data_IF_066274491526
#
_entry.id   IF_066274491526
#
_cell.length_a   1.000
_cell.length_b   1.000
_cell.length_c   1.000
_cell.angle_alpha   90.00
_cell.angle_beta   90.00
_cell.angle_gamma   90.00
#
_symmetry.space_group_name_H-M   'P 1'
#
loop_
_entity.id
_entity.type
_entity.pdbx_description
1 polymer ?
#
# COMPACT_ATOMS: atom_id res chain seq x y z
N UNK A 1 29.97 17.05 -13.00
CA UNK A 1 29.97 16.90 -11.55
C UNK A 1 28.30 16.87 -11.63
N UNK A 2 27.56 15.35 -11.40
CA UNK A 2 26.28 15.44 -11.61
C UNK A 2 25.19 15.35 -10.16
N UNK A 3 25.11 16.27 -10.14
CA UNK A 3 24.52 16.88 -8.67
C UNK A 3 22.88 15.75 -8.33
N UNK A 4 22.60 15.18 -8.68
CA UNK A 4 21.77 13.93 -9.39
C UNK A 4 21.66 12.46 -8.01
N UNK A 5 22.95 12.39 -7.88
CA UNK A 5 23.62 11.20 -7.21
C UNK A 5 23.74 11.28 -5.58
N UNK A 6 23.73 12.99 -5.20
CA UNK A 6 24.07 13.57 -3.85
C UNK A 6 22.32 13.36 -3.69
N UNK A 7 21.38 13.36 -4.46
CA UNK A 7 20.05 13.42 -3.56
C UNK A 7 19.38 12.13 -2.76
N UNK A 8 19.73 11.08 -3.74
CA UNK A 8 18.96 9.84 -3.49
C UNK A 8 20.38 9.05 -2.13
N UNK A 9 21.42 9.78 -2.17
CA UNK A 9 22.06 9.47 -0.80
C UNK A 9 22.08 9.68 0.30
N UNK A 10 21.59 11.32 0.28
CA UNK A 10 20.97 11.46 1.31
C UNK A 10 19.38 10.92 1.84
N UNK A 11 19.13 10.67 0.94
CA UNK A 11 17.15 10.18 1.07
C UNK A 11 17.50 8.69 1.54
N UNK A 12 18.48 8.05 1.54
CA UNK A 12 19.16 6.70 2.43
C UNK A 12 19.63 6.95 3.71
N UNK A 13 20.18 7.85 4.16
CA UNK A 13 20.41 8.34 5.37
C UNK A 13 19.05 8.66 6.49
N UNK A 14 18.17 9.04 6.01
CA UNK A 14 17.13 9.52 7.01
C UNK A 14 15.87 8.79 7.42
N UNK A 15 16.05 7.56 6.92
CA UNK A 15 14.77 6.54 7.42
C UNK A 15 14.85 5.92 8.54
N UNK A 16 14.44 6.06 9.54
CA UNK A 16 14.29 4.95 10.81
C UNK A 16 13.41 4.09 10.73
N UNK A 17 14.09 2.64 10.63
CA UNK A 17 13.45 1.48 10.63
C UNK A 17 11.76 1.36 10.76
N UNK A 18 11.29 0.89 9.21
CA UNK A 18 10.37 0.23 8.29
C UNK A 18 9.81 0.08 7.46
N UNK A 19 10.97 0.29 6.37
CA UNK A 19 10.80 -0.74 4.98
C UNK A 19 11.91 -0.30 4.34
N UNK A 20 12.71 -1.36 4.84
CA UNK A 20 14.20 -1.36 3.97
C UNK A 20 14.21 -2.15 3.33
N UNK A 21 13.72 -2.78 2.63
CA UNK A 21 13.49 -3.94 1.48
C UNK A 21 13.29 -3.18 0.22
N UNK A 22 14.02 -2.65 -0.27
CA UNK A 22 13.68 -1.33 -1.46
C UNK A 22 14.16 -2.47 -2.65
N UNK A 23 15.04 -3.24 -2.57
CA UNK A 23 15.28 -4.40 -3.30
C UNK A 23 14.35 -5.40 -4.23
N UNK A 24 13.16 -5.61 -2.74
CA UNK A 24 12.13 -6.21 -2.84
C UNK A 24 10.85 -6.19 -3.92
N UNK A 25 11.02 -5.01 -4.26
CA UNK A 25 9.71 -4.39 -5.08
C UNK A 25 10.05 -3.32 -5.80
N UNK A 26 9.55 -3.29 -7.44
CA UNK A 26 9.55 -2.24 -8.07
C UNK A 26 9.47 -1.19 -7.62
N UNK A 27 9.99 0.18 -8.59
CA UNK A 27 9.53 1.36 -8.12
C UNK A 27 8.30 1.49 -7.88
N UNK A 28 7.20 1.13 -8.77
CA UNK A 28 5.55 1.88 -8.46
C UNK A 28 5.02 0.92 -7.38
N UNK A 29 5.66 -0.57 -6.82
CA UNK A 29 5.25 -1.27 -5.95
C UNK A 29 5.69 -0.41 -4.66
N UNK A 30 6.46 0.35 -4.24
CA UNK A 30 7.01 1.01 -3.49
C UNK A 30 6.43 1.97 -3.13
N UNK A 31 6.24 3.23 -4.23
CA UNK A 31 5.24 4.17 -4.55
C UNK A 31 3.52 3.80 -3.81
N UNK A 32 3.29 2.87 -4.30
CA UNK A 32 1.78 2.07 -4.12
C UNK A 32 1.96 1.71 -2.89
N UNK A 33 2.49 1.05 -1.95
CA UNK A 33 2.56 0.95 -0.31
C UNK A 33 3.11 2.05 0.04
N UNK A 34 3.83 3.16 0.29
CA UNK A 34 4.18 4.27 0.33
C UNK A 34 2.76 5.49 0.66
N UNK A 35 2.14 5.25 -0.57
CA UNK A 35 0.81 5.94 -0.59
C UNK A 35 -0.30 5.47 0.40
N UNK A 36 -0.34 4.65 0.23
CA UNK A 36 -1.41 3.93 1.41
C UNK A 36 -0.96 3.71 2.61
N UNK A 37 0.60 3.68 3.03
CA UNK A 37 0.51 3.76 4.06
C UNK A 37 0.50 5.22 4.86
N UNK A 38 0.49 6.58 4.27
CA UNK A 38 -0.06 7.54 4.39
C UNK A 38 -1.61 7.68 4.74
N UNK A 39 -2.05 7.24 3.88
CA UNK A 39 -3.74 7.27 3.93
C UNK A 39 -3.89 6.36 5.44
N UNK A 40 -3.43 5.14 5.59
CA UNK A 40 -3.06 4.52 6.96
C UNK A 40 -3.13 5.07 8.22
N UNK A 41 -2.21 6.03 7.91
CA UNK A 41 -1.70 7.11 9.15
C UNK A 41 -2.89 7.63 9.58
N UNK A 42 -3.71 8.25 8.91
CA UNK A 42 -4.83 9.02 9.04
C UNK A 42 -5.47 8.17 9.36
N UNK A 43 -6.00 6.66 9.08
CA UNK A 43 -7.18 5.61 9.84
C UNK A 43 -6.97 5.35 10.82
N UNK A 44 -5.28 5.45 11.68
CA UNK A 44 -4.86 5.23 12.60
C UNK A 44 -5.03 5.85 13.68
N UNK A 45 -5.15 7.03 13.51
CA UNK A 45 -5.10 8.43 13.98
C UNK A 45 -6.51 8.84 14.64
N UNK A 46 -7.60 8.13 13.20
CA UNK A 46 -9.15 8.82 13.84
C UNK A 46 -9.83 7.46 14.87
N UNK A 47 -9.16 6.07 14.37
CA UNK A 47 -9.78 4.92 14.97
C UNK A 47 -8.83 4.38 16.37
N UNK A 48 -9.69 4.17 17.40
CA UNK A 48 -8.93 3.69 18.42
C UNK A 48 -8.56 2.56 18.17
N UNK A 49 -7.30 2.47 18.98
CA UNK A 49 -6.45 1.22 19.19
C UNK A 49 -7.45 0.03 19.52
N UNK A 50 -8.47 0.13 20.23
CA UNK A 50 -9.08 -1.34 20.85
C UNK A 50 -10.57 -1.56 19.65
N UNK A 51 -10.70 -0.87 18.85
CA UNK A 51 -11.64 -0.86 17.64
C UNK A 51 -10.65 -1.57 16.63
N UNK A 52 -9.36 -1.10 16.15
CA UNK A 52 -8.87 -2.15 15.13
C UNK A 52 -9.15 -2.97 14.54
N UNK A 53 -8.82 -4.12 15.74
CA UNK A 53 -9.21 -5.44 15.33
C UNK A 53 -10.72 -6.03 15.19
N UNK A 54 -11.52 -5.35 14.80
CA UNK A 54 -12.72 -5.13 14.92
C UNK A 54 -13.14 -3.76 13.77
N UNK A 55 -12.48 -3.28 13.16
CA UNK A 55 -12.70 -2.52 12.09
C UNK A 55 -11.67 -3.30 11.08
N UNK A 56 -12.98 -3.66 9.86
CA UNK A 56 -12.75 -4.47 8.59
C UNK A 56 -11.90 -2.78 7.93
N UNK A 57 -10.59 -3.70 7.26
CA UNK A 57 -9.68 -2.59 6.04
C UNK A 57 -10.12 -3.65 4.76
N UNK A 58 -10.40 -2.49 3.53
CA UNK A 58 -10.68 -2.80 2.44
C UNK A 58 -9.96 -2.13 1.62
N UNK A 59 -9.18 -2.82 0.68
CA UNK A 59 -8.88 -1.95 -0.41
C UNK A 59 -8.84 -2.68 -1.60
N UNK A 60 -9.76 -1.58 -2.76
CA UNK A 60 -10.29 -2.44 -4.18
C UNK A 60 -9.15 -1.23 -4.73
N UNK A 61 -8.41 -1.49 -5.58
CA UNK A 61 -8.37 -1.33 -7.07
C UNK A 61 -9.05 -1.40 -8.42
N UNK A 62 -9.52 -0.11 -8.51
CA UNK A 62 -9.78 -0.04 -9.67
C UNK A 62 -9.43 -0.38 -11.04
N UNK A 63 -9.77 -0.18 -12.53
CA UNK A 63 -9.83 -0.39 -13.38
C UNK A 63 -8.37 -0.10 -14.22
N UNK A 64 -7.43 0.93 -13.36
CA UNK A 64 -5.86 1.42 -14.09
C UNK A 64 -5.19 0.25 -13.22
N UNK A 65 -5.55 -0.25 -12.38
CA UNK A 65 -4.36 -1.53 -12.26
C UNK A 65 -4.56 -2.66 -13.14
N UNK A 66 -5.63 -3.11 -13.67
CA UNK A 66 -5.89 -4.11 -14.85
C UNK A 66 -5.04 -4.08 -16.16
N UNK A 67 -4.47 -2.70 -16.35
CA UNK A 67 -3.42 -2.48 -17.75
C UNK A 67 -2.41 -2.43 -17.24
N UNK A 68 -1.48 -2.86 -15.92
CA UNK A 68 -0.48 -3.94 -15.74
C UNK A 68 -0.56 -5.13 -16.07
N UNK A 69 0.50 -5.33 -16.13
CA UNK A 69 1.22 -6.89 -16.33
C UNK A 69 0.85 -7.72 -14.75
N UNK A 70 0.25 -8.81 -14.65
CA UNK A 70 -0.07 -9.70 -13.61
C UNK A 70 1.75 -9.74 -12.42
N UNK A 71 2.26 -9.83 -13.05
CA UNK A 71 3.65 -9.42 -12.46
C UNK A 71 3.50 -8.15 -11.33
N UNK A 72 3.06 -7.52 -11.97
CA UNK A 72 3.40 -5.61 -11.28
C UNK A 72 2.11 -5.44 -10.47
N UNK A 73 1.33 -6.29 -10.96
CA UNK A 73 0.30 -6.10 -10.32
C UNK A 73 0.05 -6.97 -9.03
N UNK A 74 1.02 -8.12 -8.61
CA UNK A 74 1.04 -9.26 -8.03
C UNK A 74 2.00 -8.30 -6.83
N UNK A 75 3.13 -7.31 -6.98
CA UNK A 75 3.75 -7.34 -6.60
C UNK A 75 3.75 -5.89 -5.68
N UNK A 76 2.90 -5.06 -6.79
CA UNK A 76 1.70 -3.99 -5.86
C UNK A 76 1.31 -4.54 -4.49
N UNK A 77 0.20 -5.39 -5.01
CA UNK A 77 -0.94 -6.30 -4.11
C UNK A 77 0.19 -6.99 -2.84
N UNK A 78 1.33 -7.22 -3.15
CA UNK A 78 2.19 -7.83 -2.11
C UNK A 78 2.63 -6.70 -0.98
N UNK A 79 2.93 -5.64 -1.88
CA UNK A 79 3.64 -4.20 -0.87
C UNK A 79 2.90 -3.80 0.00
N UNK A 80 1.78 -3.34 -1.08
CA UNK A 80 0.47 -2.97 -0.07
C UNK A 80 0.01 -4.34 1.13
N UNK A 81 -0.11 -4.94 0.96
CA UNK A 81 -0.40 -5.89 2.10
C UNK A 81 0.47 -5.82 3.02
N UNK A 82 1.83 -6.01 3.11
CA UNK A 82 2.60 -5.87 3.78
C UNK A 82 2.30 -4.33 4.81
N UNK A 83 2.12 -3.51 4.00
CA UNK A 83 1.61 -2.38 5.21
C UNK A 83 0.48 -2.20 5.95
N UNK A 84 -0.69 -2.67 5.14
CA UNK A 84 -1.74 -3.44 5.84
C UNK A 84 -1.78 -4.10 7.47
N UNK A 85 -0.70 -4.87 7.27
CA UNK A 85 0.05 -5.76 8.67
C UNK A 85 0.12 -4.75 9.61
N UNK A 86 0.59 -3.58 8.95
CA UNK A 86 1.45 -2.67 10.24
C UNK A 86 0.47 -2.50 11.58
N UNK A 87 -0.85 -1.90 10.87
CA UNK A 87 -2.32 -1.11 11.61
C UNK A 87 -2.60 -1.93 12.32
N UNK A 88 -3.13 -3.39 12.61
CA UNK A 88 -3.62 -4.02 13.49
C UNK A 88 -5.28 -4.14 13.00
N UNK A 89 -5.82 -3.32 11.90
CA UNK A 89 -7.04 -3.67 11.08
C UNK A 89 -7.74 -4.54 11.32
N UNK A 90 -8.85 -5.20 11.26
CA UNK A 90 -9.10 -6.70 11.07
C UNK A 90 -9.30 -6.55 9.09
N UNK A 91 -8.41 -8.49 8.94
CA UNK A 91 -8.58 -8.05 7.34
C UNK A 91 -9.18 -9.31 7.37
N UNK A 92 -9.99 -9.49 5.91
CA UNK A 92 -10.92 -10.51 5.55
C UNK A 92 -9.78 -11.37 4.78
N UNK A 93 -10.07 -12.36 4.43
CA UNK A 93 -9.27 -13.13 3.70
C UNK A 93 -9.71 -12.74 1.75
N UNK A 94 -8.74 -11.90 1.21
CA UNK A 94 -9.68 -11.39 0.05
C UNK A 94 -9.79 -9.82 0.17
N UNK A 95 -9.24 -9.05 1.11
CA UNK A 95 -9.00 -7.62 1.18
C UNK A 95 -8.32 -6.94 0.09
N UNK A 96 -7.33 -7.10 -0.68
CA UNK A 96 -6.84 -6.50 -1.87
C UNK A 96 -7.40 -7.12 -2.89
N UNK A 97 -8.08 -7.22 -4.11
CA UNK A 97 -8.60 -7.22 -4.78
C UNK A 97 -8.53 -5.93 -6.20
N UNK A 98 -8.69 -6.39 -7.71
CA UNK A 98 -9.12 -4.98 -8.87
C UNK A 98 -10.39 -5.26 -8.11
N UNK A 99 -11.46 -4.67 -8.24
CA UNK A 99 -13.14 -4.29 -8.20
C UNK A 99 -13.18 -5.02 -9.51
N UNK A 100 -14.07 -5.43 -9.72
CA UNK A 100 -15.07 -6.12 -11.00
C UNK A 100 -16.17 -4.87 -11.35
N UNK A 101 -16.10 -4.99 -12.81
CA UNK A 101 -17.25 -3.70 -13.21
C UNK A 101 -18.61 -3.76 -12.76
N UNK A 102 -19.01 -5.12 -12.23
CA UNK A 102 -20.08 -5.30 -11.77
C UNK A 102 -20.29 -4.71 -10.09
N UNK A 103 -19.29 -4.51 -9.56
CA UNK A 103 -19.46 -4.16 -7.94
C UNK A 103 -19.27 -2.50 -8.17
N UNK A 104 -18.42 -1.99 -9.02
CA UNK A 104 -18.58 -0.82 -9.21
C UNK A 104 -20.01 -0.10 -9.68
N UNK A 105 -20.69 -0.63 -10.34
CA UNK A 105 -22.46 -0.20 -10.35
C UNK A 105 -23.25 -0.67 -9.34
N UNK A 106 -22.86 -1.63 -8.32
CA UNK A 106 -23.88 -1.94 -7.03
C UNK A 106 -24.14 -0.71 -5.65
N UNK A 107 -23.58 0.03 -5.92
CA UNK A 107 -23.97 1.19 -5.01
C UNK A 107 -24.84 2.29 -5.33
N UNK A 108 -25.75 2.57 -6.37
CA UNK A 108 -26.94 3.42 -7.34
C UNK A 108 -27.93 3.27 -6.41
#
# INVERSE_FOLDING_TARGET
MDQSESVEQELRRRAPNSFNDKNLFSSDSYIAAKQIDDLLKIANRQISRFKRSTTLLVLRATAGLRLLNETNQQQIFQAVNQTFIKYGFYQATMDIAIMNEAEEGTNS
#
